data_IF_246958637588
#
_entry.id   IF_246958637588
#
_cell.length_a   1.000
_cell.length_b   1.000
_cell.length_c   1.000
_cell.angle_alpha   90.00
_cell.angle_beta   90.00
_cell.angle_gamma   90.00
#
_symmetry.space_group_name_H-M   'P 1'
#
loop_
_entity.id
_entity.type
_entity.pdbx_description
1 polymer ?
#
# COMPACT_ATOMS: atom_id res chain seq x y z
N UNK A 1 0.45 6.77 1.69
CA UNK A 1 -0.70 6.91 0.69
C UNK A 1 -0.55 5.69 -0.53
N UNK A 2 0.45 5.20 -0.77
CA UNK A 2 0.62 4.10 -2.28
C UNK A 2 0.28 3.04 -2.01
N UNK A 3 0.61 2.04 -0.57
CA UNK A 3 0.15 0.83 -0.24
C UNK A 3 -1.57 0.83 0.12
N UNK A 4 -1.95 2.18 0.15
CA UNK A 4 -3.82 1.92 0.30
C UNK A 4 -3.76 2.24 -1.05
N UNK A 5 -3.52 2.39 -1.94
CA UNK A 5 -4.14 2.31 -3.16
C UNK A 5 -3.86 1.43 -3.99
N UNK A 6 -2.75 0.71 -3.85
CA UNK A 6 -2.65 -0.77 -4.25
C UNK A 6 -3.71 -2.11 -4.01
N UNK A 7 -3.61 -1.50 -2.36
CA UNK A 7 -4.37 -2.43 -1.76
C UNK A 7 -6.09 -2.45 -2.45
N UNK A 8 -6.25 -1.04 -2.85
CA UNK A 8 -7.57 -0.71 -3.34
C UNK A 8 -7.88 -1.54 -4.51
N UNK A 9 -6.79 -1.37 -5.35
CA UNK A 9 -6.52 -1.81 -6.62
C UNK A 9 -7.04 -3.45 -6.78
N UNK A 10 -5.94 -3.91 -5.73
CA UNK A 10 -6.06 -5.62 -5.52
C UNK A 10 -7.49 -6.23 -5.38
N UNK A 11 -8.11 -5.06 -3.83
CA UNK A 11 -9.21 -5.74 -3.34
C UNK A 11 -10.55 -5.56 -4.28
N UNK A 12 -10.36 -4.43 -5.69
CA UNK A 12 -11.47 -4.70 -6.86
C UNK A 12 -11.04 -5.47 -7.78
N UNK A 13 -9.66 -6.23 -7.96
CA UNK A 13 -9.45 -7.18 -8.59
C UNK A 13 -9.37 -7.06 -9.86
N UNK A 14 -8.65 -5.18 -10.01
CA UNK A 14 -7.94 -4.75 -11.58
C UNK A 14 -7.01 -4.77 -11.10
N UNK A 15 -6.02 -4.72 -12.74
CA UNK A 15 -4.64 -4.23 -13.09
C UNK A 15 -3.99 -3.49 -12.18
N UNK A 16 -2.75 -3.19 -11.68
CA UNK A 16 -1.86 -1.77 -11.22
C UNK A 16 -2.21 -1.02 -11.93
N UNK A 17 -1.96 -1.22 -13.30
CA UNK A 17 -1.74 0.15 -14.15
C UNK A 17 -2.98 0.55 -14.32
N UNK A 18 -4.45 -0.06 -14.18
CA UNK A 18 -5.68 1.00 -14.13
C UNK A 18 -5.05 2.23 -13.20
N UNK A 19 -5.22 1.73 -12.11
CA UNK A 19 -4.53 2.85 -11.28
C UNK A 19 -3.80 4.55 -11.89
N UNK A 20 -2.98 4.00 -12.52
CA UNK A 20 -2.05 5.15 -13.59
C UNK A 20 -3.45 6.23 -14.15
N UNK A 21 -4.40 5.56 -15.08
CA UNK A 21 -5.36 6.23 -15.56
C UNK A 21 -6.25 7.12 -14.34
N UNK A 22 -6.17 6.88 -13.15
CA UNK A 22 -7.02 7.74 -11.85
C UNK A 22 -6.20 8.64 -11.77
N UNK A 23 -5.42 9.81 -12.60
CA UNK A 23 -4.20 10.37 -12.31
C UNK A 23 -5.34 11.97 -12.82
N UNK A 24 -6.25 11.45 -13.33
CA UNK A 24 -7.29 12.70 -13.76
C UNK A 24 -8.67 12.49 -12.95
N UNK A 25 -9.36 13.18 -11.90
CA UNK A 25 -10.30 13.35 -11.40
C UNK A 25 -11.54 13.08 -12.10
N UNK A 26 -11.97 12.99 -13.49
CA UNK A 26 -12.99 12.64 -14.17
C UNK A 26 -12.77 11.16 -14.13
N UNK A 27 -11.65 10.37 -13.67
CA UNK A 27 -11.49 9.07 -13.90
C UNK A 27 -11.58 8.33 -12.98
N UNK A 28 -11.66 9.17 -11.59
CA UNK A 28 -12.14 8.12 -10.41
C UNK A 28 -13.28 7.85 -10.35
N UNK A 29 -14.35 9.47 -11.25
CA UNK A 29 -15.51 9.02 -11.21
C UNK A 29 -16.06 7.60 -12.56
N UNK A 30 -15.56 7.66 -13.39
CA UNK A 30 -15.89 6.26 -13.99
C UNK A 30 -15.38 4.75 -13.40
N UNK A 31 -14.13 4.94 -12.63
CA UNK A 31 -14.02 3.81 -11.68
C UNK A 31 -15.44 3.56 -10.43
N UNK A 32 -15.84 5.04 -9.99
CA UNK A 32 -16.88 4.27 -9.08
C UNK A 32 -18.04 4.02 -9.69
N UNK A 33 -18.30 4.49 -10.90
CA UNK A 33 -19.88 4.12 -11.46
C UNK A 33 -19.23 2.83 -11.99
N UNK A 34 -18.15 2.23 -12.59
CA UNK A 34 -18.16 0.84 -12.99
C UNK A 34 -18.63 -0.20 -11.36
N UNK A 35 -17.43 0.20 -10.42
CA UNK A 35 -17.81 -0.56 -9.40
C UNK A 35 -19.07 -0.45 -9.28
N UNK A 36 -20.46 0.43 -8.96
CA UNK A 36 -21.44 0.46 -8.53
C UNK A 36 -22.24 -0.08 -9.72
N UNK A 37 -22.22 -0.23 -10.53
CA UNK A 37 -22.58 -0.57 -11.97
C UNK A 37 -22.57 -2.53 -11.73
N UNK A 38 -21.28 -2.97 -11.00
CA UNK A 38 -20.49 -4.23 -10.93
C UNK A 38 -21.20 -4.79 -9.58
N UNK A 39 -21.30 -4.02 -8.79
CA UNK A 39 -21.68 -4.95 -7.51
C UNK A 39 -23.09 -4.03 -6.60
N UNK A 40 -23.20 -2.88 -7.48
CA UNK A 40 -24.51 -2.09 -6.77
C UNK A 40 -24.25 -1.22 -5.91
N UNK A 41 -25.09 -0.32 -5.20
CA UNK A 41 -25.32 0.61 -4.25
C UNK A 41 -24.10 2.00 -4.55
N UNK A 42 -24.46 2.93 -3.60
CA UNK A 42 -23.54 3.98 -3.28
C UNK A 42 -22.30 3.26 -3.33
N UNK A 43 -20.78 4.03 -3.87
CA UNK A 43 -19.92 3.99 -4.37
C UNK A 43 -19.08 5.68 -3.84
N UNK A 44 -18.77 6.32 -3.12
CA UNK A 44 -17.80 7.37 -2.87
C UNK A 44 -16.09 7.29 -2.86
N UNK A 45 -15.55 8.17 -3.00
CA UNK A 45 -14.16 7.72 -2.90
C UNK A 45 -13.63 7.60 -1.62
N UNK A 46 -14.39 8.05 -0.27
CA UNK A 46 -14.19 7.52 0.59
C UNK A 46 -14.29 6.26 1.11
N UNK A 47 -15.51 5.69 0.28
CA UNK A 47 -15.79 4.45 0.32
C UNK A 47 -15.03 3.32 -0.25
N UNK A 48 -14.28 3.65 -1.41
CA UNK A 48 -13.32 3.14 -2.07
C UNK A 48 -12.12 3.44 -1.44
N UNK A 49 -11.29 4.02 -0.72
CA UNK A 49 -9.72 4.37 -0.48
C UNK A 49 -10.58 3.72 0.88
N UNK A 50 -11.52 3.54 1.97
CA UNK A 50 -11.69 3.06 2.72
C UNK A 50 -11.64 1.27 2.93
N UNK A 51 -11.66 0.71 1.68
CA UNK A 51 -11.46 -0.68 1.53
C UNK A 51 -9.95 -0.71 1.24
N UNK A 52 -9.26 -0.07 1.09
CA UNK A 52 -7.74 -0.09 1.04
C UNK A 52 -7.07 0.01 2.43
N UNK A 53 -7.17 0.64 2.98
CA UNK A 53 -7.23 1.16 4.89
C UNK A 53 -7.41 -0.48 5.41
N UNK A 54 -8.98 -0.53 5.16
CA UNK A 54 -9.57 -1.92 5.78
C UNK A 54 -8.76 -2.80 5.68
N UNK A 55 -8.31 -2.90 4.48
CA UNK A 55 -7.55 -4.59 3.85
C UNK A 55 -6.36 -4.58 5.00
N UNK A 56 -5.55 -3.27 4.34
CA UNK A 56 -4.05 -3.36 5.19
C UNK A 56 -4.23 -3.47 6.82
N UNK A 57 -5.34 -3.11 7.45
CA UNK A 57 -5.43 -3.41 8.57
C UNK A 57 -5.44 -4.68 9.24
N UNK A 58 -6.20 -5.26 8.15
CA UNK A 58 -6.85 -7.19 8.58
C UNK A 58 -5.44 -7.62 8.17
N UNK A 59 -4.46 -7.23 7.29
CA UNK A 59 -3.69 -8.26 6.68
C UNK A 59 -2.22 -7.70 8.25
N UNK A 60 -2.49 -6.80 8.68
CA UNK A 60 -1.50 -5.88 9.65
C UNK A 60 -1.74 -6.79 11.05
N UNK A 61 -3.42 -7.31 11.50
CA UNK A 61 -3.86 -8.04 12.57
C UNK A 61 -3.60 -9.40 12.37
N UNK A 62 -3.46 -9.73 11.01
CA UNK A 62 -3.06 -11.20 10.79
C UNK A 62 -1.54 -11.35 10.72
N UNK A 63 -1.16 -10.44 10.58
CA UNK A 63 0.45 -10.80 10.67
C UNK A 63 0.50 -10.73 11.81
N UNK A 64 0.54 -9.62 13.02
CA UNK A 64 0.61 -9.72 14.58
C UNK A 64 0.40 -10.79 14.92
N UNK A 65 -0.96 -11.59 14.73
CA UNK A 65 -1.24 -12.75 15.00
C UNK A 65 -0.66 -14.00 14.80
N UNK A 66 0.16 -14.29 14.00
CA UNK A 66 0.76 -14.85 12.96
C UNK A 66 2.40 -14.57 14.12
N UNK A 67 3.07 -13.63 14.67
CA UNK A 67 3.86 -13.54 15.54
C UNK A 67 4.87 -12.37 14.96
N UNK A 68 4.60 -11.46 13.94
CA UNK A 68 5.10 -10.22 13.46
C UNK A 68 5.04 -9.38 14.34
N UNK A 69 6.50 -8.89 14.54
CA UNK A 69 7.03 -7.39 15.35
C UNK A 69 7.55 -6.72 14.60
N UNK A 70 8.14 -5.67 15.33
CA UNK A 70 8.13 -4.27 14.70
C UNK A 70 10.02 -4.96 14.62
N UNK A 71 10.46 -5.90 15.13
CA UNK A 71 12.21 -6.85 14.77
C UNK A 71 11.87 -7.38 13.35
N UNK A 72 11.02 -7.39 12.58
CA UNK A 72 10.61 -8.05 11.27
C UNK A 72 10.49 -7.11 10.48
N UNK A 73 10.11 -6.30 10.65
CA UNK A 73 10.27 -4.58 9.82
C UNK A 73 11.93 -4.33 9.38
N UNK A 74 12.48 -4.83 8.49
CA UNK A 74 13.62 -4.67 8.30
C UNK A 74 14.40 -5.26 6.78
N UNK A 75 15.12 -4.59 6.60
CA UNK A 75 15.72 -5.08 5.20
C UNK A 75 16.77 -6.44 5.12
N UNK A 76 17.00 -6.37 4.25
CA UNK A 76 17.80 -7.87 3.87
C UNK A 76 19.11 -7.15 4.45
N UNK A 77 20.14 -8.39 5.69
CA UNK A 77 20.89 -7.49 6.38
C UNK A 77 22.14 -7.03 5.28
N UNK A 78 22.44 -7.51 4.11
CA UNK A 78 23.61 -6.92 3.22
C UNK A 78 23.43 -5.65 3.01
N UNK A 79 21.98 -4.83 2.63
CA UNK A 79 21.56 -3.54 2.57
C UNK A 79 22.43 -2.94 3.43
N UNK A 80 22.78 -3.02 4.45
CA UNK A 80 23.56 -2.64 5.60
C UNK A 80 24.57 -2.44 6.29
N UNK A 81 25.43 -3.28 5.04
CA UNK A 81 26.79 -3.84 5.62
C UNK A 81 27.56 -3.93 4.05
N UNK A 82 26.28 -3.72 2.87
CA UNK A 82 27.47 -3.74 1.36
C UNK A 82 27.33 -2.83 1.02
N UNK A 83 28.16 -2.05 0.10
CA UNK A 83 28.10 -0.37 -0.49
C UNK A 83 28.15 -0.83 -1.49
N UNK A 84 27.09 -0.32 -2.37
CA UNK A 84 26.12 -0.66 -3.39
C UNK A 84 26.60 0.64 -4.44
N UNK A 85 27.59 -0.02 -5.52
CA UNK A 85 28.55 1.22 -6.03
C UNK A 85 27.37 1.59 -7.20
N UNK A 86 27.69 2.58 -7.69
CA UNK A 86 29.14 3.37 -7.99
C UNK A 86 28.70 4.19 -6.85
N UNK A 87 27.90 4.42 -6.26
CA UNK A 87 28.06 5.64 -5.41
C UNK A 87 28.43 5.02 -3.89
N UNK A 88 28.61 3.59 -3.55
CA UNK A 88 29.18 2.93 -2.45
C UNK A 88 28.56 3.37 -1.27
N UNK A 89 27.43 3.57 -1.25
CA UNK A 89 25.94 3.85 0.06
C UNK A 89 25.41 2.33 0.44
N UNK A 90 25.39 3.03 1.65
CA UNK A 90 24.42 1.58 2.29
C UNK A 90 23.37 1.95 2.84
N UNK A 91 22.21 1.35 3.36
CA UNK A 91 20.72 1.89 3.94
C UNK A 91 21.12 2.23 5.27
N UNK A 92 21.12 3.55 5.36
CA UNK A 92 22.06 4.30 6.74
C UNK A 92 20.34 4.59 7.29
N UNK A 93 19.48 4.26 6.95
CA UNK A 93 18.02 4.39 7.99
C UNK A 93 17.86 3.87 8.67
N UNK A 94 18.03 4.63 10.43
CA UNK A 94 17.45 4.03 11.55
C UNK A 94 16.20 3.51 11.55
N UNK A 95 15.95 2.39 12.22
CA UNK A 95 14.67 1.75 12.46
C UNK A 95 13.77 2.46 13.53
N UNK A 96 13.78 3.94 13.55
CA UNK A 96 13.06 5.00 14.43
C UNK A 96 12.66 5.65 13.05
N UNK A 97 13.68 5.63 12.15
CA UNK A 97 12.94 6.34 10.91
C UNK A 97 12.60 5.34 9.62
N UNK A 98 12.58 4.52 10.19
CA UNK A 98 11.89 2.98 8.90
C UNK A 98 10.39 2.92 9.68
N UNK A 99 10.09 3.00 11.11
CA UNK A 99 8.90 3.02 11.73
C UNK A 99 8.29 4.08 11.58
N UNK A 100 8.52 5.53 11.50
CA UNK A 100 8.02 6.48 10.91
C UNK A 100 7.22 6.21 9.38
N UNK A 101 7.76 5.39 7.99
CA UNK A 101 7.88 5.61 6.72
C UNK A 101 6.34 4.25 6.52
N UNK A 102 5.97 3.49 7.29
CA UNK A 102 4.97 2.73 8.03
C UNK A 102 3.76 3.78 9.07
N UNK A 103 3.66 4.65 8.56
CA UNK A 103 2.90 4.77 9.20
C UNK A 103 1.24 3.83 9.27
N UNK A 104 0.32 4.06 9.90
CA UNK A 104 -1.10 3.46 10.54
C UNK A 104 -0.76 1.96 11.11
#
# INVERSE_FOLDING_TARGET
MMQVLMATFDSLGMCLFSSMATDKPENVGYLLEMMAGKFGGELDLDRLIGIGVQTISLEKKFNKAAGFTEKDNRLPEFMYHEELPPHNVIFDITEEELGMAIPF
#
